data_IF_115010285073
#
_entry.id   IF_115010285073
#
_cell.length_a   1.000
_cell.length_b   1.000
_cell.length_c   1.000
_cell.angle_alpha   90.00
_cell.angle_beta   90.00
_cell.angle_gamma   90.00
#
_symmetry.space_group_name_H-M   'P 1'
#
loop_
_entity.id
_entity.type
_entity.pdbx_description
1 polymer ?
#
# COMPACT_ATOMS: atom_id res chain seq x y z
N UNK A 1 -8.20 0.71 8.69
CA UNK A 1 -7.37 1.35 8.61
C UNK A 1 -6.93 1.62 10.35
N UNK A 2 -5.22 1.86 10.09
CA UNK A 2 -4.26 1.76 11.71
C UNK A 2 -4.03 3.07 12.00
N UNK A 3 -4.17 3.18 13.61
CA UNK A 3 -3.26 4.30 13.60
C UNK A 3 -1.64 4.43 13.96
N UNK A 4 -1.20 3.27 13.68
CA UNK A 4 0.09 3.35 12.89
C UNK A 4 0.55 3.75 11.12
N UNK A 5 -0.32 3.97 10.09
CA UNK A 5 -0.10 4.28 9.14
C UNK A 5 0.89 5.63 8.97
N UNK A 6 1.55 5.49 8.08
CA UNK A 6 2.19 7.01 7.79
C UNK A 6 1.52 8.16 7.79
N UNK A 7 1.94 9.25 8.26
CA UNK A 7 0.98 10.88 8.11
C UNK A 7 0.10 10.83 7.14
N UNK A 8 0.68 10.42 5.63
CA UNK A 8 -0.29 10.60 4.24
C UNK A 8 -1.04 9.37 4.40
N UNK A 9 -1.09 8.58 4.67
CA UNK A 9 -2.05 7.34 4.68
C UNK A 9 -3.33 8.23 5.84
N UNK A 10 -2.88 8.18 6.96
CA UNK A 10 -3.49 8.54 8.16
C UNK A 10 -4.33 9.80 7.62
N UNK A 11 -4.08 11.27 7.37
CA UNK A 11 -4.49 12.61 6.93
C UNK A 11 -5.44 12.46 5.90
N UNK A 12 -5.15 11.80 4.70
CA UNK A 12 -5.94 10.97 3.77
C UNK A 12 -7.21 9.78 4.49
N UNK A 13 -7.04 9.52 4.95
CA UNK A 13 -8.32 8.64 5.56
C UNK A 13 -9.23 9.75 6.28
N UNK A 14 -8.69 10.42 7.04
CA UNK A 14 -9.16 11.61 7.75
C UNK A 14 -9.85 12.54 6.70
N UNK A 15 -9.59 12.94 6.24
CA UNK A 15 -9.69 13.52 5.04
C UNK A 15 -11.13 13.08 4.03
N UNK A 16 -11.21 11.91 4.13
CA UNK A 16 -11.99 10.97 3.02
C UNK A 16 -12.92 10.80 4.37
N UNK A 17 -12.57 10.68 5.44
CA UNK A 17 -14.03 10.76 6.38
C UNK A 17 -14.71 12.34 6.40
N UNK A 18 -13.92 13.13 7.06
CA UNK A 18 -14.72 14.53 6.98
C UNK A 18 -15.52 14.89 5.69
N UNK A 19 -14.72 15.20 4.55
CA UNK A 19 -15.53 15.10 2.88
C UNK A 19 -16.27 14.23 1.98
N UNK A 20 -15.92 12.91 2.64
CA UNK A 20 -16.61 12.14 1.77
C UNK A 20 -17.95 11.31 2.75
N UNK A 21 -17.68 11.55 3.85
CA UNK A 21 -18.68 10.56 4.81
C UNK A 21 -18.26 9.14 5.06
N UNK A 22 -17.15 8.93 4.39
CA UNK A 22 -16.44 7.62 4.68
C UNK A 22 -16.81 7.26 6.62
N UNK A 23 -17.23 6.06 6.36
CA UNK A 23 -17.20 5.22 7.46
C UNK A 23 -15.67 4.87 7.99
N UNK A 24 -15.17 5.26 8.83
CA UNK A 24 -13.88 5.02 9.16
C UNK A 24 -13.51 3.87 10.53
N UNK A 25 -13.37 2.80 10.74
CA UNK A 25 -12.54 1.70 11.47
C UNK A 25 -11.30 1.66 11.84
N UNK A 26 -10.98 2.01 13.13
CA UNK A 26 -9.11 1.92 13.34
C UNK A 26 -9.10 0.24 14.13
N UNK A 27 -8.61 -0.75 13.37
CA UNK A 27 -7.55 -1.49 13.73
C UNK A 27 -6.51 -1.15 14.81
N UNK A 28 -6.40 -1.68 16.19
CA UNK A 28 -5.93 -0.84 16.95
C UNK A 28 -4.94 -1.72 17.06
N UNK A 29 -2.77 -1.83 17.36
CA UNK A 29 -2.07 -2.66 17.53
C UNK A 29 -2.11 -3.10 19.25
N UNK A 30 -1.52 -4.02 19.30
CA UNK A 30 -1.08 -4.39 21.04
C UNK A 30 -0.11 -3.55 21.31
N UNK A 31 0.30 -3.82 22.39
CA UNK A 31 1.15 -3.37 23.15
C UNK A 31 3.02 -3.75 22.37
N UNK A 32 3.18 -4.80 21.51
CA UNK A 32 4.25 -4.87 20.52
C UNK A 32 3.54 -4.16 19.62
N UNK A 33 2.73 -3.62 19.04
CA UNK A 33 2.61 -3.12 17.54
C UNK A 33 1.74 -4.11 16.87
N UNK A 34 1.37 -5.80 17.38
CA UNK A 34 0.78 -6.45 16.06
C UNK A 34 -0.77 -6.23 16.13
N UNK A 35 -0.95 -6.83 15.42
CA UNK A 35 -2.61 -6.51 14.85
C UNK A 35 -3.23 -7.90 15.21
N UNK A 36 -4.48 -7.96 15.81
CA UNK A 36 -5.65 -8.82 15.95
C UNK A 36 -6.28 -9.28 14.41
N UNK A 37 -5.95 -10.20 13.96
CA UNK A 37 -5.96 -10.51 12.54
C UNK A 37 -7.82 -11.43 12.17
N UNK A 38 -8.17 -11.87 13.78
CA UNK A 38 -9.50 -12.09 13.99
C UNK A 38 -10.43 -10.96 14.24
N UNK A 39 -10.27 -9.87 14.66
CA UNK A 39 -10.72 -8.75 15.27
C UNK A 39 -10.93 -8.55 13.38
N UNK A 40 -9.92 -8.54 12.65
CA UNK A 40 -10.03 -7.97 11.19
C UNK A 40 -11.21 -8.54 10.64
N UNK A 41 -10.69 -10.04 10.89
CA UNK A 41 -11.86 -11.03 10.14
C UNK A 41 -13.68 -10.71 10.18
N UNK A 42 -13.54 -10.71 11.60
CA UNK A 42 -14.94 -10.55 12.15
C UNK A 42 -15.50 -9.30 11.81
N UNK A 43 -14.79 -8.22 12.12
CA UNK A 43 -14.90 -6.48 11.33
C UNK A 43 -15.56 -6.72 10.20
N UNK A 44 -14.97 -6.99 8.55
CA UNK A 44 -14.88 -7.59 7.70
C UNK A 44 -16.32 -8.73 7.38
N UNK A 45 -16.75 -9.45 7.96
CA UNK A 45 -17.62 -10.53 8.29
C UNK A 45 -18.98 -9.97 8.18
N UNK A 46 -18.84 -8.88 9.30
CA UNK A 46 -20.27 -7.94 9.71
C UNK A 46 -20.29 -6.62 8.78
N UNK A 47 -19.72 -6.34 7.87
CA UNK A 47 -19.80 -4.78 6.84
C UNK A 47 -20.09 -5.68 5.89
N UNK A 48 -21.81 -5.08 5.60
CA UNK A 48 -22.61 -4.94 4.50
C UNK A 48 -21.93 -3.84 3.12
N UNK A 49 -20.78 -3.08 3.53
CA UNK A 49 -20.50 -2.44 2.99
C UNK A 49 -19.30 -2.59 1.88
N UNK A 50 -19.05 -1.37 1.05
CA UNK A 50 -17.83 -1.77 0.11
C UNK A 50 -16.76 -1.72 0.80
N UNK A 51 -15.77 -2.50 1.55
CA UNK A 51 -15.09 -1.97 2.61
C UNK A 51 -13.80 -1.87 1.74
N UNK A 52 -12.41 -1.05 2.15
CA UNK A 52 -11.18 -0.50 1.59
C UNK A 52 -10.19 -1.26 3.00
N UNK A 53 -9.53 -2.17 3.41
CA UNK A 53 -8.71 -2.15 4.32
C UNK A 53 -6.95 -1.78 3.65
N UNK A 54 -6.87 -0.37 4.34
CA UNK A 54 -5.40 0.19 4.42
C UNK A 54 -4.72 0.01 5.42
N UNK A 55 -3.54 -0.87 5.57
CA UNK A 55 -2.39 -1.36 6.51
C UNK A 55 -1.00 -1.08 5.81
N UNK A 56 -0.47 -0.25 6.50
CA UNK A 56 1.02 -0.46 5.99
C UNK A 56 1.92 -1.64 6.06
N UNK A 57 2.71 -2.17 5.81
CA UNK A 57 3.26 -3.18 6.12
C UNK A 57 4.78 -3.78 6.32
N UNK A 58 5.29 -2.63 6.68
CA UNK A 58 6.72 -2.35 7.66
C UNK A 58 6.40 -0.91 8.06
N UNK A 59 6.32 -0.58 9.36
CA UNK A 59 6.09 0.31 9.82
C UNK A 59 7.28 1.22 10.44
N UNK A 60 7.60 2.48 9.94
CA UNK A 60 8.63 3.32 9.70
C UNK A 60 9.20 3.71 10.92
N UNK A 61 8.62 3.68 12.11
CA UNK A 61 9.01 3.89 13.71
C UNK A 61 9.82 2.71 14.11
N UNK A 62 8.68 1.99 14.33
CA UNK A 62 8.38 0.66 15.36
C UNK A 62 9.14 -0.26 14.37
N UNK A 63 9.51 -0.53 13.59
CA UNK A 63 10.07 -1.43 12.53
C UNK A 63 9.03 -2.77 12.82
N UNK A 64 7.63 -2.98 13.22
CA UNK A 64 6.82 -4.04 13.01
C UNK A 64 6.64 -4.12 11.25
N UNK A 65 6.27 -5.26 11.74
CA UNK A 65 6.05 -6.27 10.01
C UNK A 65 5.04 -7.06 9.89
N UNK A 66 3.42 -6.45 9.18
CA UNK A 66 2.18 -7.01 9.01
C UNK A 66 2.90 -7.90 8.04
N UNK A 67 1.55 -9.65 8.69
CA UNK A 67 1.76 -10.37 7.58
C UNK A 67 1.06 -9.95 6.62
N UNK A 68 1.37 -9.46 5.42
CA UNK A 68 0.70 -8.95 4.37
C UNK A 68 -0.28 -10.02 3.47
N UNK A 69 0.54 -11.18 3.94
CA UNK A 69 0.17 -12.25 3.03
C UNK A 69 -1.52 -12.72 3.37
N UNK A 70 -1.23 -12.95 4.96
CA UNK A 70 -2.46 -13.43 5.46
C UNK A 70 -3.63 -12.01 5.22
N UNK A 71 -3.46 -10.80 5.64
CA UNK A 71 -4.14 -9.73 5.43
C UNK A 71 -4.92 -9.68 4.24
N UNK A 72 -4.35 -10.00 3.27
CA UNK A 72 -4.74 -9.81 1.90
C UNK A 72 -5.99 -10.81 1.89
N UNK A 73 -5.01 -12.19 2.25
CA UNK A 73 -5.87 -13.64 1.84
C UNK A 73 -7.83 -13.42 3.04
N UNK A 74 -7.25 -12.96 3.52
CA UNK A 74 -8.57 -12.40 4.56
C UNK A 74 -9.57 -11.17 4.12
N UNK A 75 -9.16 -10.31 3.35
CA UNK A 75 -9.72 -9.07 2.52
C UNK A 75 -10.41 -9.86 1.37
N UNK A 76 -9.62 -10.75 0.41
CA UNK A 76 -10.19 -11.80 -0.37
C UNK A 76 -11.29 -12.37 -0.10
N UNK A 77 -11.13 -12.97 0.80
CA UNK A 77 -12.32 -13.99 1.53
C UNK A 77 -13.54 -13.39 1.82
N UNK A 78 -13.30 -11.92 2.29
CA UNK A 78 -14.76 -10.99 2.79
C UNK A 78 -15.06 -9.71 1.71
N UNK A 79 -14.19 -10.25 0.27
CA UNK A 79 -14.87 -9.67 -0.57
C UNK A 79 -14.32 -7.84 -0.55
N UNK A 80 -13.68 -7.64 0.68
CA UNK A 80 -12.70 -6.26 0.69
C UNK A 80 -11.97 -5.87 -0.21
N UNK A 81 -11.25 -4.50 -0.85
CA UNK A 81 -9.94 -4.35 -1.48
C UNK A 81 -8.59 -4.26 -0.38
N UNK A 82 -7.88 -4.44 -0.78
CA UNK A 82 -6.75 -4.34 0.15
C UNK A 82 -5.65 -3.19 -0.22
N UNK A 83 -5.55 -2.04 0.42
CA UNK A 83 -4.22 -1.64 0.22
C UNK A 83 -3.02 -1.48 0.93
N UNK A 84 -1.82 -1.69 0.66
CA UNK A 84 -1.00 -1.91 1.40
C UNK A 84 0.20 -0.70 1.36
N UNK A 85 0.70 0.28 2.71
CA UNK A 85 1.81 1.01 2.40
C UNK A 85 2.98 0.48 2.32
N UNK A 86 4.00 -0.18 1.18
CA UNK A 86 4.83 -0.78 1.06
C UNK A 86 5.91 -0.45 1.10
N UNK A 87 6.03 1.16 1.46
CA UNK A 87 7.29 2.03 1.14
C UNK A 87 8.64 2.10 2.08
N UNK A 88 8.62 1.17 2.40
CA UNK A 88 9.41 0.70 3.56
C UNK A 88 9.64 -0.82 3.74
N UNK A 89 9.50 -1.65 2.72
CA UNK A 89 9.38 -2.61 2.62
C UNK A 89 9.91 -3.56 1.25
N UNK A 90 8.96 -2.17 0.14
CA UNK A 90 9.54 -2.55 -1.26
C UNK A 90 11.48 -2.70 -1.41
N UNK A 91 11.59 -3.26 -2.34
CA UNK A 91 13.29 -3.74 -2.42
C UNK A 91 14.10 -4.25 -1.01
N UNK A 92 13.33 -3.84 0.04
CA UNK A 92 14.28 -4.53 0.91
C UNK A 92 13.36 -6.19 1.40
N UNK A 93 12.37 -6.95 0.69
CA UNK A 93 11.59 -7.50 1.24
C UNK A 93 11.27 -8.16 -0.21
N UNK A 94 10.96 -9.30 -0.50
CA UNK A 94 10.80 -10.37 -1.69
C UNK A 94 9.21 -9.95 -0.84
N UNK A 95 8.52 -9.48 -2.21
CA UNK A 95 7.22 -9.05 -2.60
C UNK A 95 6.65 -9.19 -3.76
N UNK A 96 6.15 -10.23 -3.86
CA UNK A 96 5.57 -10.66 -4.81
C UNK A 96 3.67 -10.62 -5.19
N UNK A 97 3.43 -9.75 -5.84
CA UNK A 97 1.74 -9.62 -5.96
C UNK A 97 1.16 -10.50 -6.96
N UNK A 98 1.99 -11.15 -7.67
CA UNK A 98 1.08 -12.73 -8.37
C UNK A 98 0.55 -13.26 -7.67
N UNK A 99 1.62 -13.38 -6.14
CA UNK A 99 1.22 -14.31 -4.89
C UNK A 99 0.44 -14.05 -3.81
N UNK A 100 0.87 -12.52 -4.25
CA UNK A 100 -0.05 -12.01 -2.94
C UNK A 100 -1.55 -11.12 -3.43
N UNK A 101 -2.73 -11.08 -2.95
CA UNK A 101 -3.79 -10.57 -3.37
C UNK A 101 -4.17 -9.63 -3.30
N UNK A 102 -3.12 -8.29 -2.72
CA UNK A 102 -3.38 -7.14 -2.84
C UNK A 102 -3.71 -6.33 -4.07
N UNK A 103 -4.69 -5.30 -3.50
CA UNK A 103 -5.76 -4.35 -5.16
C UNK A 103 -4.50 -3.40 -5.18
N UNK A 104 -4.19 -3.24 -4.34
CA UNK A 104 -2.86 -1.89 -4.23
C UNK A 104 -2.09 -1.76 -3.61
N UNK A 105 -0.60 -1.11 -3.87
CA UNK A 105 0.20 -0.96 -2.82
C UNK A 105 1.33 0.40 -3.64
N UNK A 106 1.38 1.24 -1.94
CA UNK A 106 2.53 2.84 -2.57
C UNK A 106 3.88 2.05 -2.32
N UNK A 107 4.84 2.41 -2.91
CA UNK A 107 6.11 2.59 -3.21
C UNK A 107 6.46 4.23 -3.49
N UNK A 108 7.96 4.53 -2.67
CA UNK A 108 8.74 5.79 -3.09
C UNK A 108 9.89 5.41 -3.32
N UNK A 109 10.45 5.85 -4.46
CA UNK A 109 12.01 5.71 -4.92
C UNK A 109 12.89 6.02 -3.60
N UNK A 110 12.86 6.55 -3.26
CA UNK A 110 14.06 6.96 -2.02
C UNK A 110 14.19 6.48 -1.18
N UNK A 111 13.19 5.57 -0.72
CA UNK A 111 13.28 3.94 -0.19
C UNK A 111 14.09 3.41 -0.25
N UNK A 112 14.47 3.06 -1.54
CA UNK A 112 15.58 2.14 -2.11
C UNK A 112 16.75 2.62 -2.96
N UNK A 113 17.04 3.63 -2.93
CA UNK A 113 18.13 4.81 -3.41
C UNK A 113 18.04 5.28 -4.64
N UNK A 114 17.05 5.40 -5.00
CA UNK A 114 16.37 5.87 -6.32
C UNK A 114 16.02 7.49 -6.06
N UNK A 115 15.32 8.56 -7.07
CA UNK A 115 15.02 9.82 -7.05
C UNK A 115 14.13 10.06 -6.31
N UNK A 116 14.46 11.06 -5.49
CA UNK A 116 13.07 11.87 -4.77
C UNK A 116 12.06 12.24 -5.77
N UNK A 117 11.01 12.35 -5.37
CA UNK A 117 9.66 13.23 -5.93
C UNK A 117 9.47 11.85 -7.09
N UNK A 118 9.92 10.52 -7.46
CA UNK A 118 9.23 9.35 -8.00
C UNK A 118 8.85 8.16 -6.94
N UNK A 119 8.12 7.61 -7.65
CA UNK A 119 7.21 6.26 -7.18
C UNK A 119 6.68 5.54 -7.49
N UNK A 120 5.41 4.62 -6.89
CA UNK A 120 5.00 4.06 -7.98
C UNK A 120 4.13 3.06 -7.52
N UNK A 121 2.47 2.98 -7.97
CA UNK A 121 1.04 2.07 -7.35
C UNK A 121 1.05 1.44 -8.48
N UNK A 122 1.46 0.06 -7.89
CA UNK A 122 0.27 -1.34 -7.62
C UNK A 122 -0.88 -0.91 -7.71
N UNK A 123 -1.49 -1.24 -8.73
CA UNK A 123 -3.22 -0.97 -8.80
C UNK A 123 -3.55 -2.65 -10.08
N UNK A 124 -4.67 -3.71 -9.29
CA UNK A 124 -4.55 -4.02 -9.62
C UNK A 124 -6.05 -3.87 -10.84
N UNK A 125 -5.81 -4.92 -11.79
CA UNK A 125 -6.82 -4.64 -13.08
C UNK A 125 -8.24 -4.20 -12.90
N UNK A 126 -8.47 -5.85 -11.44
CA UNK A 126 -9.87 -6.34 -11.01
C UNK A 126 -10.54 -5.37 -9.90
N UNK A 127 -9.44 -4.19 -9.63
CA UNK A 127 -9.60 -3.32 -8.52
C UNK A 127 -11.03 -2.33 -8.78
N UNK A 128 -10.99 -2.10 -10.00
CA UNK A 128 -12.10 -1.04 -10.72
C UNK A 128 -11.47 0.61 -10.94
N UNK A 129 -10.24 0.32 -10.03
CA UNK A 129 -10.20 1.58 -9.84
C UNK A 129 -9.97 2.90 -11.22
N UNK A 130 -10.96 4.29 -11.10
CA UNK A 130 -10.90 5.56 -12.10
C UNK A 130 -9.36 6.19 -11.37
N UNK A 131 -9.01 6.63 -12.37
CA UNK A 131 -8.21 7.67 -12.14
C UNK A 131 -9.08 9.25 -11.97
N UNK A 132 -8.07 9.71 -10.75
CA UNK A 132 -9.07 11.05 -10.04
C UNK A 132 -7.81 12.46 -10.89
N UNK A 133 -6.95 12.44 -11.06
CA UNK A 133 -6.19 13.01 -12.28
C UNK A 133 -6.81 13.10 -13.41
N UNK A 134 -7.42 14.14 -13.76
CA UNK A 134 -7.91 13.93 -14.95
C UNK A 134 -6.82 14.75 -16.93
N UNK A 135 -7.22 14.33 -17.54
CA UNK A 135 -6.45 15.31 -19.03
C UNK A 135 -5.91 14.15 -20.34
N UNK A 136 -4.70 13.85 -19.97
CA UNK A 136 -4.60 13.03 -21.14
C UNK A 136 -4.54 11.19 -20.65
N UNK A 137 -4.04 10.66 -21.25
CA UNK A 137 -4.41 9.32 -21.25
C UNK A 137 -2.77 8.22 -20.76
N UNK A 138 -2.22 9.27 -19.70
CA UNK A 138 -0.96 8.87 -19.33
C UNK A 138 -1.21 7.71 -18.21
N UNK A 139 -0.46 7.00 -18.11
CA UNK A 139 -0.42 6.14 -16.55
C UNK A 139 -1.72 5.04 -16.77
N UNK A 140 -2.28 4.91 -18.44
CA UNK A 140 -3.42 3.87 -18.53
C UNK A 140 -4.73 4.36 -18.09
N UNK A 141 -4.32 5.97 -18.28
CA UNK A 141 -6.09 7.23 -17.79
C UNK A 141 -6.07 6.64 -16.38
N UNK A 142 -5.48 6.43 -15.58
CA UNK A 142 -5.36 6.18 -14.22
C UNK A 142 -4.28 7.90 -13.56
N UNK A 143 -3.58 8.66 -14.04
CA UNK A 143 -2.77 9.36 -13.59
C UNK A 143 -2.37 10.50 -15.22
N UNK A 144 -3.00 11.63 -15.60
CA UNK A 144 -2.93 12.25 -16.66
C UNK A 144 -1.43 13.14 -16.29
N UNK A 145 -1.28 13.81 -17.16
CA UNK A 145 0.28 14.56 -16.92
C UNK A 145 1.32 13.89 -17.88
N UNK A 146 2.39 14.53 -18.39
CA UNK A 146 3.35 13.86 -18.96
C UNK A 146 4.26 13.87 -17.72
N UNK A 147 4.93 12.15 -18.54
CA UNK A 147 5.58 10.90 -17.37
C UNK A 147 7.17 11.53 -17.29
N UNK A 148 7.46 11.66 -16.13
CA UNK A 148 8.70 11.90 -15.77
C UNK A 148 9.68 10.83 -16.14
N UNK A 149 9.91 10.50 -17.13
CA UNK A 149 10.62 9.77 -17.71
C UNK A 149 12.35 9.37 -16.65
N UNK A 150 12.87 10.39 -16.58
CA UNK A 150 14.52 10.60 -15.64
C UNK A 150 13.74 10.07 -14.57
N UNK A 151 13.09 9.98 -13.59
CA UNK A 151 12.52 9.72 -12.78
C UNK A 151 11.86 8.17 -12.85
N UNK A 152 11.13 7.52 -13.73
CA UNK A 152 10.60 6.84 -13.87
C UNK A 152 12.16 5.46 -14.14
N UNK A 153 12.77 5.95 -14.64
CA UNK A 153 14.23 5.13 -15.16
C UNK A 153 15.20 5.21 -14.06
N UNK A 154 15.40 6.47 -13.59
CA UNK A 154 16.31 5.89 -12.25
C UNK A 154 15.68 4.98 -11.15
N UNK A 155 13.88 5.79 -11.01
CA UNK A 155 13.42 4.54 -9.80
C UNK A 155 13.85 3.26 -10.04
N UNK A 156 13.22 2.91 -11.55
CA UNK A 156 13.45 1.39 -12.43
C UNK A 156 14.99 0.88 -12.34
N UNK A 157 16.12 1.56 -12.51
CA UNK A 157 17.40 1.19 -12.29
C UNK A 157 17.79 1.06 -10.65
N UNK A 158 17.09 1.85 -9.90
CA UNK A 158 17.69 1.35 -8.23
C UNK A 158 16.84 0.51 -7.66
N UNK A 159 15.22 0.10 -8.25
CA UNK A 159 14.71 -1.12 -7.83
C UNK A 159 16.01 -2.75 -7.68
N UNK A 160 15.70 -2.51 -9.39
CA UNK A 160 16.96 -3.39 -10.21
C UNK A 160 18.19 -3.76 -9.03
N UNK A 161 18.92 -2.96 -9.08
CA UNK A 161 19.79 -2.97 -7.72
C UNK A 161 19.51 -3.46 -6.92
N UNK A 162 18.68 -2.92 -6.35
CA UNK A 162 17.84 -3.09 -5.03
C UNK A 162 17.50 -4.56 -4.61
N UNK A 163 17.11 -4.83 -5.43
CA UNK A 163 16.65 -6.73 -5.82
C UNK A 163 18.14 -7.18 -5.94
N UNK A 164 18.76 -6.72 -6.41
CA UNK A 164 19.86 -7.75 -7.06
C UNK A 164 20.58 -7.79 -5.86
N UNK A 165 21.05 -7.06 -4.80
CA UNK A 165 21.55 -6.76 -4.03
C UNK A 165 21.15 -7.28 -2.33
N UNK A 166 19.49 -7.48 -2.73
CA UNK A 166 18.99 -7.78 -1.57
C UNK A 166 19.65 -8.46 0.23
N UNK A 167 20.04 -9.63 -0.37
CA UNK A 167 21.06 -10.15 0.75
C UNK A 167 21.82 -9.58 1.19
N UNK A 168 23.00 -8.47 0.68
CA UNK A 168 23.84 -7.69 1.23
C UNK A 168 22.91 -6.70 1.95
N UNK A 169 22.02 -6.45 1.95
CA UNK A 169 21.38 -5.25 2.84
C UNK A 169 20.29 -5.40 3.57
N UNK A 170 20.16 -6.88 3.78
CA UNK A 170 19.27 -7.55 4.76
C UNK A 170 19.87 -8.30 6.18
N UNK A 171 21.39 -8.10 5.84
CA UNK A 171 22.77 -8.49 6.43
C UNK A 171 22.82 -7.26 7.66
#
# INVERSE_FOLDING_TARGET
SSPMEHKCVAETVLDMKKRKGVEVVYLRPDHKGDFNLEELQELLKSSEKKTLVSLMHANNEIGNLLDIKKVAQICKENNALFHSDTVQSMAHMELDFSEIPVDFASCSAHKFHGPKGSGFAFVRKSSGLKGIITGGPQERTLRAGTENVCGIVGLGKALELSLKNMAEYSA
#
